data_IF_037717443670
#
_entry.id   IF_037717443670
#
_cell.length_a   1.000
_cell.length_b   1.000
_cell.length_c   1.000
_cell.angle_alpha   90.00
_cell.angle_beta   90.00
_cell.angle_gamma   90.00
#
_symmetry.space_group_name_H-M   'P 1'
#
loop_
_entity.id
_entity.type
_entity.pdbx_description
1 polymer ?
#
# COMPACT_ATOMS: atom_id res chain seq x y z
N UNK A 1 14.90 13.32 5.38
CA UNK A 1 14.10 13.22 5.24
C UNK A 1 12.93 12.09 6.03
N UNK A 2 11.75 12.38 6.56
CA UNK A 2 10.80 11.66 6.96
C UNK A 2 10.66 10.32 5.68
N UNK A 3 9.90 9.15 7.08
CA UNK A 3 9.07 7.79 6.34
C UNK A 3 7.93 7.95 6.40
N UNK A 4 7.16 7.78 5.23
CA UNK A 4 5.51 7.19 5.25
C UNK A 4 5.05 6.32 5.19
N UNK A 5 3.70 5.86 5.63
CA UNK A 5 3.56 4.29 5.02
C UNK A 5 2.38 4.43 4.06
N UNK A 6 2.21 4.10 3.37
CA UNK A 6 1.04 3.93 2.27
C UNK A 6 0.64 2.70 2.86
N UNK A 7 -0.78 2.67 2.99
CA UNK A 7 -1.59 1.67 3.13
C UNK A 7 -2.62 1.67 1.99
N UNK A 8 -2.25 0.14 1.44
CA UNK A 8 -3.64 0.58 -0.02
C UNK A 8 -4.98 0.14 0.44
N UNK A 9 -5.90 0.16 -0.18
CA UNK A 9 -6.75 -0.42 0.30
C UNK A 9 -8.01 -0.36 -1.23
N UNK A 10 -8.61 -1.73 -1.08
CA UNK A 10 -9.60 -1.79 -1.59
C UNK A 10 -8.75 -2.38 -3.46
N UNK A 11 -9.90 -1.49 -4.41
CA UNK A 11 -9.15 -2.33 -6.42
C UNK A 11 -9.62 -3.63 -6.39
N UNK A 12 -9.48 -4.11 -7.52
CA UNK A 12 -9.56 -5.37 -7.81
C UNK A 12 -9.58 -6.80 -7.32
N UNK A 13 -8.30 -6.54 -6.40
CA UNK A 13 -7.95 -7.42 -6.15
C UNK A 13 -6.95 -8.17 -6.80
N UNK A 14 -6.63 -10.05 -6.51
CA UNK A 14 -5.26 -10.83 -7.69
C UNK A 14 -6.51 -10.09 -9.28
N UNK A 15 -5.83 -10.08 -9.93
CA UNK A 15 -6.44 -10.60 -11.61
C UNK A 15 -6.78 -11.54 -11.72
N UNK A 16 -7.67 -11.90 -12.42
CA UNK A 16 -8.23 -13.75 -12.58
C UNK A 16 -7.20 -14.01 -14.08
N UNK A 17 -6.15 -13.80 -14.72
CA UNK A 17 -5.33 -14.32 -15.98
C UNK A 17 -4.25 -14.00 -15.58
N UNK A 18 -3.49 -14.93 -16.58
CA UNK A 18 -1.70 -14.74 -15.57
C UNK A 18 -1.20 -13.98 -16.43
N UNK A 19 -1.90 -13.11 -18.01
CA UNK A 19 -1.78 -11.54 -18.26
C UNK A 19 -2.08 -10.91 -17.89
N UNK A 20 -3.30 -10.59 -17.62
CA UNK A 20 -3.71 -9.58 -16.34
C UNK A 20 -3.01 -9.43 -14.76
N UNK A 21 -2.36 -10.58 -14.09
CA UNK A 21 -1.69 -10.59 -13.39
C UNK A 21 -0.15 -9.65 -13.69
N UNK A 22 0.34 -10.24 -15.41
CA UNK A 22 1.74 -9.33 -15.30
C UNK A 22 1.53 -8.23 -15.74
N UNK A 23 0.30 -7.58 -16.35
CA UNK A 23 0.31 -6.10 -16.44
C UNK A 23 0.23 -5.45 -15.30
N UNK A 24 -0.41 -6.39 -14.35
CA UNK A 24 -0.63 -5.56 -12.65
C UNK A 24 0.44 -5.11 -12.51
N UNK A 25 1.34 -6.49 -12.51
CA UNK A 25 2.21 -7.05 -11.86
C UNK A 25 3.76 -5.56 -12.65
N UNK A 26 3.95 -5.29 -13.82
CA UNK A 26 4.49 -4.19 -14.38
C UNK A 26 3.93 -2.54 -14.25
N UNK A 27 2.51 -2.48 -14.03
CA UNK A 27 2.53 -0.91 -13.72
C UNK A 27 3.17 -1.09 -11.98
N UNK A 28 3.15 -1.34 -11.45
CA UNK A 28 3.42 -1.32 -9.73
C UNK A 28 4.82 -1.24 -9.89
N UNK A 29 5.21 -2.18 -10.74
CA UNK A 29 6.77 -1.86 -10.64
C UNK A 29 7.66 -0.80 -11.58
N UNK A 30 6.82 -0.50 -12.85
CA UNK A 30 6.91 0.98 -13.06
C UNK A 30 7.12 2.05 -11.94
N UNK A 31 5.62 2.06 -11.29
CA UNK A 31 5.54 3.22 -10.38
C UNK A 31 6.52 3.04 -9.47
N UNK A 32 7.05 1.80 -8.67
CA UNK A 32 8.31 1.54 -8.01
C UNK A 32 9.14 2.55 -8.45
N UNK A 33 9.71 2.03 -9.94
CA UNK A 33 10.92 2.61 -10.22
C UNK A 33 10.55 4.51 -10.30
N UNK A 34 9.69 4.66 -10.79
CA UNK A 34 9.28 6.12 -10.22
C UNK A 34 9.76 6.48 -9.16
N UNK A 35 9.49 6.00 -8.16
CA UNK A 35 9.43 6.55 -6.64
C UNK A 35 10.95 6.49 -6.95
N UNK A 36 11.70 5.99 -7.51
CA UNK A 36 13.41 5.45 -7.29
C UNK A 36 14.15 5.40 -5.47
N UNK A 37 14.77 6.43 -5.27
CA UNK A 37 15.38 6.61 -3.99
C UNK A 37 14.33 6.69 -2.46
N UNK A 38 13.30 7.32 -3.22
CA UNK A 38 12.13 7.94 -1.96
C UNK A 38 11.25 6.58 -1.63
N UNK A 39 11.39 5.50 -2.55
CA UNK A 39 10.96 4.15 -2.18
C UNK A 39 11.60 3.69 -0.69
N UNK A 40 11.74 3.54 0.37
CA UNK A 40 12.63 2.62 1.24
C UNK A 40 12.21 0.96 1.70
N UNK A 41 11.02 0.77 1.13
CA UNK A 41 10.63 -0.75 1.25
C UNK A 41 8.97 -0.77 0.17
N UNK A 42 9.31 -1.58 -0.56
CA UNK A 42 7.99 -1.78 -1.57
C UNK A 42 6.78 -2.60 -0.78
N UNK A 43 7.20 -3.37 0.28
CA UNK A 43 5.92 -3.93 0.77
C UNK A 43 5.96 -4.96 0.27
N UNK A 44 4.86 -5.52 0.88
CA UNK A 44 4.01 -6.66 0.70
C UNK A 44 2.32 -6.72 0.25
N UNK A 45 1.71 -7.06 -0.77
CA UNK A 45 0.16 -7.44 -0.47
C UNK A 45 0.09 -8.32 0.25
N UNK A 46 -1.29 -8.01 1.36
CA UNK A 46 -1.90 -9.03 2.14
C UNK A 46 -2.38 -9.93 1.64
N UNK A 47 -2.50 -11.43 2.35
CA UNK A 47 -3.41 -12.47 2.24
C UNK A 47 -4.41 -12.71 3.47
N UNK A 48 -4.07 -13.12 4.58
CA UNK A 48 -5.33 -12.88 5.38
C UNK A 48 -4.64 -12.32 6.74
N UNK A 49 -5.87 -12.39 7.35
CA UNK A 49 -5.77 -11.47 8.66
C UNK A 49 -6.79 -11.71 9.59
N UNK A 50 -6.37 -11.83 10.86
CA UNK A 50 -7.12 -11.90 11.74
C UNK A 50 -7.05 -10.52 12.93
N UNK A 51 -8.36 -9.95 13.48
CA UNK A 51 -7.84 -9.09 14.59
C UNK A 51 -8.35 -10.02 16.08
N UNK A 52 -7.19 -9.27 17.10
CA UNK A 52 -7.20 -9.69 17.93
C UNK A 52 -7.61 -8.67 19.16
N UNK A 53 -8.56 -8.43 20.05
CA UNK A 53 -9.47 -7.72 20.77
C UNK A 53 -8.41 -7.62 22.03
N UNK A 54 -8.56 -6.43 22.90
CA UNK A 54 -7.92 -5.85 24.19
C UNK A 54 -7.99 -7.11 25.15
N UNK A 55 -9.40 -7.91 24.99
CA UNK A 55 -9.82 -8.76 25.92
C UNK A 55 -9.06 -10.22 25.32
N UNK A 56 -8.58 -10.25 24.60
CA UNK A 56 -7.59 -11.41 24.21
C UNK A 56 -8.16 -12.47 22.86
N UNK A 57 -9.24 -12.00 22.84
CA UNK A 57 -10.75 -12.79 21.72
C UNK A 57 -10.12 -12.29 20.46
N UNK A 58 -10.06 -13.20 19.09
CA UNK A 58 -9.95 -12.99 17.68
C UNK A 58 -11.45 -13.23 17.25
N UNK A 59 -11.04 -12.66 15.86
CA UNK A 59 -12.21 -12.57 14.78
C UNK A 59 -11.67 -12.45 13.51
N UNK A 60 -11.89 -13.26 12.50
CA UNK A 60 -11.00 -13.50 11.26
C UNK A 60 -11.41 -12.26 10.44
N UNK A 61 -10.46 -11.66 9.92
CA UNK A 61 -10.32 -10.42 8.98
C UNK A 61 -9.94 -9.31 9.90
N UNK A 62 -9.78 -8.55 9.23
CA UNK A 62 -9.78 -7.14 9.66
C UNK A 62 -10.53 -5.95 9.02
N UNK A 63 -11.43 -4.96 10.38
CA UNK A 63 -12.17 -4.36 9.37
C UNK A 63 -11.64 -3.31 8.87
N UNK A 64 -10.14 -3.14 8.37
CA UNK A 64 -9.25 -1.79 7.59
C UNK A 64 -9.67 -1.96 6.55
N UNK A 65 -9.83 -3.12 5.44
CA UNK A 65 -10.15 -3.54 4.18
C UNK A 65 -8.47 -3.29 3.11
N UNK A 66 -7.69 -3.40 4.37
CA UNK A 66 -6.28 -2.90 3.66
C UNK A 66 -5.49 -3.69 2.64
N UNK A 67 -4.89 -4.03 1.61
CA UNK A 67 -4.50 -5.10 0.62
C UNK A 67 -3.14 -5.00 0.71
N UNK A 68 -2.24 -3.71 1.32
CA UNK A 68 -0.99 -3.85 1.27
C UNK A 68 -0.32 -2.57 1.77
N UNK A 69 0.95 -2.69 1.74
CA UNK A 69 1.53 -1.21 2.42
C UNK A 69 3.20 -1.39 1.54
N UNK A 70 3.50 0.26 1.53
CA UNK A 70 4.93 0.23 1.46
C UNK A 70 5.61 1.35 2.48
N UNK A 71 6.49 1.83 2.31
CA UNK A 71 7.08 2.77 3.21
C UNK A 71 8.08 3.60 2.05
N UNK A 72 7.89 4.90 2.07
CA UNK A 72 8.64 6.04 1.60
C UNK A 72 9.21 6.70 2.23
N UNK A 73 10.13 7.81 1.61
CA UNK A 73 10.86 8.98 2.93
C UNK A 73 10.35 10.26 1.56
N UNK A 74 10.06 11.12 2.35
CA UNK A 74 9.54 12.38 1.50
C UNK A 74 9.58 13.57 2.52
N UNK A 75 9.93 14.80 2.17
CA UNK A 75 9.75 16.11 2.74
C UNK A 75 8.58 15.99 4.12
N UNK A 76 7.74 15.96 3.45
CA UNK A 76 6.82 16.41 4.20
C UNK A 76 5.51 15.42 3.59
N UNK A 77 3.82 15.60 4.62
CA UNK A 77 2.88 14.56 4.11
C UNK A 77 2.37 15.28 2.64
N UNK A 78 2.54 16.39 2.27
CA UNK A 78 2.03 16.90 1.08
C UNK A 78 2.88 16.24 0.04
N UNK A 79 4.12 15.96 0.26
CA UNK A 79 5.39 15.43 -0.95
C UNK A 79 4.57 14.26 -1.40
N UNK A 80 4.67 13.34 -0.11
CA UNK A 80 4.34 11.92 0.23
C UNK A 80 2.90 11.70 -0.47
N UNK A 81 2.02 12.31 -0.46
CA UNK A 81 0.56 12.79 -0.90
C UNK A 81 0.87 12.58 -2.35
N UNK A 82 1.31 12.88 -2.96
CA UNK A 82 1.93 13.97 -4.67
C UNK A 82 2.92 12.43 -4.81
N UNK A 83 3.40 11.62 -3.89
CA UNK A 83 4.06 10.65 -4.60
C UNK A 83 2.97 9.27 -4.73
N UNK A 84 1.77 9.46 -3.94
CA UNK A 84 0.75 8.34 -3.96
C UNK A 84 0.11 8.57 -5.21
N UNK A 85 -0.02 9.64 -5.69
CA UNK A 85 -1.10 10.10 -6.95
C UNK A 85 -1.25 8.60 -7.94
N UNK A 86 0.44 8.55 -8.24
CA UNK A 86 0.93 7.38 -9.18
C UNK A 86 0.68 6.35 -9.02
N UNK A 87 -0.22 5.85 -8.03
CA UNK A 87 -0.38 4.52 -7.26
C UNK A 87 -1.40 3.51 -8.23
N UNK A 88 -1.11 2.16 -9.22
CA UNK A 88 -1.61 1.86 -9.90
C UNK A 88 -3.34 1.15 -8.90
N UNK A 89 -3.41 1.45 -7.84
CA UNK A 89 -4.53 0.83 -7.15
C UNK A 89 -5.61 1.89 -7.46
N UNK A 90 -5.24 3.07 -7.59
CA UNK A 90 -6.36 4.26 -7.82
C UNK A 90 -7.35 3.75 -9.25
N UNK A 91 -6.47 3.52 -10.01
CA UNK A 91 -7.10 2.88 -11.41
C UNK A 91 -8.11 2.00 -11.23
N UNK A 92 -7.79 0.88 -10.46
CA UNK A 92 -8.83 -0.45 -10.01
C UNK A 92 -9.62 0.45 -9.24
N UNK A 93 -9.70 1.59 -8.96
CA UNK A 93 -11.20 2.14 -8.10
C UNK A 93 -10.53 2.19 -6.52
N UNK A 94 -9.42 1.43 -5.84
CA UNK A 94 -9.05 1.46 -4.35
C UNK A 94 -8.70 3.13 -3.82
N UNK A 95 -7.73 2.90 -3.01
CA UNK A 95 -7.38 4.36 -2.42
C UNK A 95 -6.33 4.04 -1.70
N UNK A 96 -5.29 5.19 -1.66
CA UNK A 96 -3.64 4.77 -0.74
C UNK A 96 -4.32 5.64 0.51
N UNK A 97 -4.46 5.21 1.59
CA UNK A 97 -3.78 6.04 2.40
C UNK A 97 -2.40 6.31 3.29
N UNK A 98 -1.68 7.89 3.65
CA UNK A 98 -0.81 7.81 3.78
C UNK A 98 -0.45 8.40 5.10
N UNK A 99 0.25 8.12 5.72
CA UNK A 99 0.47 7.69 7.01
C UNK A 99 1.89 8.49 7.65
N UNK A 100 2.35 9.72 7.73
CA UNK A 100 3.30 10.22 8.50
C UNK A 100 3.76 9.48 9.96
N UNK A 101 4.79 8.68 10.08
CA UNK A 101 5.38 8.24 11.36
C UNK A 101 5.92 9.04 12.22
N UNK A 102 6.40 8.38 13.03
CA UNK A 102 7.06 9.00 14.35
C UNK A 102 7.91 8.45 14.50
N UNK A 103 9.03 9.44 15.22
CA UNK A 103 10.18 8.88 15.46
C UNK A 103 9.98 8.23 16.80
N UNK A 104 10.34 7.03 17.68
CA UNK A 104 10.18 6.77 19.20
C UNK A 104 11.23 6.25 19.47
#
# INVERSE_FOLDING_TARGET
>A
MANFLFAYRGGNGMASTPEAQEKVMAEWGAWFSTLGSALVDAGKPFAHCQTVHGDGSRTSGGGSGLTGYSVVDAADLAAATDLAKGCPVLADGGSVEVYATIDM
#
